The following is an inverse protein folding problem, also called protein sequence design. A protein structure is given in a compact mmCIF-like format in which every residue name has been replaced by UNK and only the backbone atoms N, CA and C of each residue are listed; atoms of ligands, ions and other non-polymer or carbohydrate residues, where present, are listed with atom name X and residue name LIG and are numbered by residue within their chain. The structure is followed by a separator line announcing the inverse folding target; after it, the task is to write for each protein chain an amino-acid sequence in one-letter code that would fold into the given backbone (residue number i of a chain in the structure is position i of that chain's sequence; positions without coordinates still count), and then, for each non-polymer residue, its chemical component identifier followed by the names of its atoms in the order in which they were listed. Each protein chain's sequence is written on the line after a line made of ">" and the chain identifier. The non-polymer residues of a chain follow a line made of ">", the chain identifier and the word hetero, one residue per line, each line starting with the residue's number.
data_IF_340145393145
#
_entry.id   IF_340145393145
#
_cell.length_a   1.000
_cell.length_b   1.000
_cell.length_c   1.000
_cell.angle_alpha   90.00
_cell.angle_beta   90.00
_cell.angle_gamma   90.00
#
_symmetry.space_group_name_H-M   'P 1'
#
loop_
_entity.id
_entity.type
_entity.pdbx_description
1 polymer ?
#
# COMPACT_ATOMS: atom_id res chain seq x y z
N UNK A 1 -6.52 4.05 13.38
CA UNK A 1 -4.93 4.37 12.75
C UNK A 1 -4.22 4.44 14.20
N UNK A 2 -3.28 3.84 14.64
CA UNK A 2 -2.61 3.96 15.43
C UNK A 2 -1.37 5.40 15.22
N UNK A 3 -1.69 6.48 16.27
CA UNK A 3 -1.07 7.92 16.58
C UNK A 3 0.19 8.00 16.94
N UNK A 4 1.20 6.56 17.49
CA UNK A 4 2.10 6.71 17.60
C UNK A 4 3.27 6.55 15.92
N UNK A 5 2.54 5.42 15.58
CA UNK A 5 2.98 4.80 14.31
C UNK A 5 2.72 5.11 13.31
N UNK A 6 1.61 6.06 13.13
CA UNK A 6 0.89 6.60 11.96
C UNK A 6 0.48 5.25 11.17
N UNK A 7 0.47 4.00 11.43
CA UNK A 7 -0.11 2.55 10.81
C UNK A 7 -1.47 2.48 10.82
N UNK A 8 -2.00 2.00 9.93
CA UNK A 8 -3.01 0.88 9.68
C UNK A 8 -3.42 -0.20 10.52
N UNK A 9 -4.01 -0.34 11.70
CA UNK A 9 -4.15 -1.46 12.48
C UNK A 9 -4.91 -2.49 11.56
N UNK A 10 -6.27 -2.33 11.38
CA UNK A 10 -6.91 -3.20 10.29
C UNK A 10 -7.77 -2.28 9.67
N UNK A 11 -8.38 -2.80 8.23
CA UNK A 11 -9.40 -2.04 7.75
C UNK A 11 -10.81 -3.08 7.21
N UNK A 12 -11.58 -2.67 7.04
CA UNK A 12 -13.16 -3.20 7.03
C UNK A 12 -14.15 -2.60 6.22
N UNK A 13 -14.51 -3.49 5.00
CA UNK A 13 -15.25 -3.06 4.17
C UNK A 13 -16.50 -4.00 3.67
N UNK A 14 -17.48 -3.90 3.04
CA UNK A 14 -18.58 -4.96 2.85
C UNK A 14 -18.49 -4.97 0.76
N UNK A 15 -18.64 -6.07 0.51
CA UNK A 15 -19.20 -6.33 -0.77
C UNK A 15 -19.97 -6.86 -1.13
N UNK A 16 -21.02 -5.76 -1.81
CA UNK A 16 -22.72 -6.44 -1.68
C UNK A 16 -22.15 -7.42 -3.58
N UNK A 17 -22.65 -8.71 -3.60
CA UNK A 17 -21.98 -9.74 -4.67
C UNK A 17 -23.02 -9.12 -5.51
N UNK A 18 -24.45 -8.20 -5.80
CA UNK A 18 -25.31 -7.99 -6.75
C UNK A 18 -24.71 -6.55 -7.21
N UNK A 19 -23.49 -6.04 -6.85
CA UNK A 19 -23.04 -5.13 -7.31
C UNK A 19 -21.72 -4.96 -7.91
N UNK A 20 -21.28 -5.96 -8.16
CA UNK A 20 -19.65 -6.63 -8.60
C UNK A 20 -19.84 -6.48 -9.82
N UNK A 21 -21.20 -7.28 -10.20
CA UNK A 21 -21.54 -6.92 -11.65
C UNK A 21 -21.64 -5.51 -12.48
N UNK A 22 -21.23 -5.13 -11.81
CA UNK A 22 -21.74 -3.10 -12.25
C UNK A 22 -20.41 -2.05 -11.60
N UNK A 23 -19.45 -2.83 -11.33
CA UNK A 23 -18.30 -2.41 -10.49
C UNK A 23 -16.67 -1.77 -11.75
N UNK A 24 -17.11 -0.75 -11.17
CA UNK A 24 -15.66 0.13 -12.15
C UNK A 24 -14.68 -0.41 -12.14
N UNK A 25 -14.09 -0.25 -13.22
CA UNK A 25 -12.75 -1.46 -13.92
C UNK A 25 -11.41 -0.48 -14.01
N UNK A 26 -11.55 0.83 -13.32
CA UNK A 26 -10.70 1.57 -13.92
C UNK A 26 -9.98 1.84 -12.20
N UNK A 27 -8.54 1.51 -12.26
CA UNK A 27 -8.23 1.28 -11.21
C UNK A 27 -6.74 2.75 -10.71
N UNK A 28 -6.69 3.57 -11.43
CA UNK A 28 -6.04 4.82 -11.71
C UNK A 28 -6.70 5.69 -10.43
N UNK A 29 -5.31 6.15 -9.51
CA UNK A 29 -5.42 7.14 -8.28
C UNK A 29 -4.02 7.67 -7.98
N UNK A 30 -4.21 8.87 -7.63
CA UNK A 30 -3.07 9.54 -6.51
C UNK A 30 -2.95 9.25 -5.51
N UNK A 31 -1.60 9.15 -4.52
CA UNK A 31 -1.74 8.58 -3.28
C UNK A 31 -1.61 10.43 -2.84
N UNK A 32 -2.84 10.16 -1.75
CA UNK A 32 -3.03 11.48 -1.12
C UNK A 32 -2.95 11.10 0.76
N UNK A 33 -2.45 12.03 1.33
CA UNK A 33 -2.21 12.48 2.47
C UNK A 33 -3.50 13.14 3.13
N UNK A 34 -4.31 12.79 4.61
CA UNK A 34 -5.31 13.35 4.87
C UNK A 34 -4.60 14.32 6.09
N UNK A 35 -5.51 15.26 6.56
CA UNK A 35 -4.90 15.72 7.86
C UNK A 35 -4.66 15.28 8.93
N UNK A 36 -4.79 13.39 9.14
CA UNK A 36 -4.58 12.95 9.17
C UNK A 36 -3.20 12.62 10.46
N UNK A 37 -2.32 13.08 9.30
CA UNK A 37 -0.72 13.24 9.38
C UNK A 37 0.07 14.75 9.37
N UNK A 38 0.50 14.50 10.08
CA UNK A 38 0.79 16.03 10.79
C UNK A 38 2.35 16.73 9.59
N UNK A 39 2.05 17.78 9.65
CA UNK A 39 3.24 18.74 8.46
C UNK A 39 4.61 18.23 8.65
N UNK A 40 5.04 17.42 9.99
CA UNK A 40 6.21 17.15 10.20
C UNK A 40 6.89 15.46 9.65
N UNK A 41 5.13 15.32 9.07
CA UNK A 41 5.39 13.67 8.43
C UNK A 41 5.10 13.95 6.52
N UNK A 42 6.15 13.28 6.02
CA UNK A 42 5.93 13.73 4.27
C UNK A 42 6.08 11.80 4.19
N UNK A 43 4.78 11.01 3.89
CA UNK A 43 4.21 10.00 3.74
C UNK A 43 5.13 9.80 2.11
N UNK A 44 5.03 10.70 0.92
CA UNK A 44 5.53 10.60 0.05
C UNK A 44 6.85 10.11 -0.11
N UNK A 45 8.21 11.35 0.97
CA UNK A 45 9.19 10.68 0.89
C UNK A 45 9.82 9.67 1.77
N UNK A 46 8.97 9.07 2.99
CA UNK A 46 9.00 7.92 3.74
C UNK A 46 9.32 6.43 3.04
N UNK A 47 8.38 6.82 2.01
CA UNK A 47 8.37 5.14 1.11
C UNK A 47 9.09 4.76 0.23
N UNK A 48 10.33 6.10 -0.06
CA UNK A 48 11.13 6.42 -0.81
C UNK A 48 12.08 5.26 -0.36
N UNK A 49 12.87 4.94 -1.71
CA UNK A 49 13.82 3.59 -1.34
C UNK A 49 15.15 4.16 -0.79
N UNK A 50 15.47 5.60 -0.79
CA UNK A 50 16.80 6.16 -0.14
C UNK A 50 16.37 6.11 1.71
N UNK A 51 15.15 6.33 1.48
CA UNK A 51 14.74 6.11 3.00
C UNK A 51 14.57 4.96 3.97
N UNK A 52 14.14 3.64 2.95
CA UNK A 52 13.73 2.53 3.56
C UNK A 52 15.69 2.04 3.48
N UNK A 53 16.84 2.53 2.72
CA UNK A 53 18.05 2.38 2.48
C UNK A 53 18.72 2.58 3.96
N UNK A 54 18.24 4.12 4.30
CA UNK A 54 18.92 4.39 5.78
C UNK A 54 18.40 3.80 6.93
N UNK A 55 16.97 3.71 6.71
CA UNK A 55 16.30 3.08 8.20
C UNK A 55 16.57 1.72 8.01
N UNK A 56 17.47 0.97 7.12
CA UNK A 56 17.99 -0.69 7.15
C UNK A 56 19.44 -0.49 7.62
N UNK A 57 19.83 0.63 7.11
CA UNK A 57 21.65 0.45 7.35
C UNK A 57 21.74 0.94 9.20
N UNK A 58 20.48 1.48 9.66
CA UNK A 58 20.22 1.97 11.15
C UNK A 58 20.23 0.74 11.91
N UNK A 59 19.26 0.15 11.63
CA UNK A 59 18.74 -1.49 11.94
C UNK A 59 19.98 -2.55 11.95
N UNK A 60 20.28 -2.53 10.61
CA UNK A 60 21.15 -3.82 10.21
C UNK A 60 22.55 -3.13 10.42
N UNK A 61 23.31 -2.19 11.14
CA UNK A 61 24.35 -1.50 11.55
C UNK A 61 25.35 -0.97 10.42
N UNK A 62 25.00 -1.77 9.13
CA UNK A 62 26.24 -1.52 8.07
C UNK A 62 25.16 -1.60 6.37
N UNK A 63 25.62 -0.45 6.01
CA UNK A 63 25.12 -0.23 4.78
C UNK A 63 25.11 -1.18 3.31
N UNK A 64 25.73 -2.21 3.76
CA UNK A 64 26.23 -3.50 2.65
C UNK A 64 25.36 -4.69 3.29
N UNK A 65 24.60 -5.09 4.33
CA UNK A 65 23.39 -5.73 4.95
C UNK A 65 22.27 -4.83 4.13
N UNK A 66 22.02 -3.67 4.61
CA UNK A 66 20.66 -2.99 3.58
C UNK A 66 20.70 -3.08 2.09
N UNK A 67 21.74 -3.47 1.37
CA UNK A 67 21.69 -3.26 0.27
C UNK A 67 21.51 -4.50 -0.13
N UNK A 68 21.54 -5.58 0.81
CA UNK A 68 21.14 -7.15 0.17
C UNK A 68 19.59 -7.31 -0.06
N UNK A 69 18.37 -6.10 0.60
CA UNK A 69 17.05 -6.17 0.50
C UNK A 69 16.98 -5.49 0.26
N UNK A 70 17.48 -3.98 0.01
CA UNK A 70 16.52 -2.82 -0.95
C UNK A 70 17.85 -2.74 -2.12
N UNK A 71 17.09 -3.34 -2.78
CA UNK A 71 17.33 -3.20 -4.19
C UNK A 71 16.33 -2.47 -5.06
N UNK A 72 16.81 -2.23 -7.01
CA UNK A 72 15.79 -1.69 -7.25
C UNK A 72 14.86 -3.01 -8.02
N UNK A 73 14.86 -4.12 -7.66
CA UNK A 73 13.78 -4.94 -7.89
C UNK A 73 12.86 -5.24 -6.46
N UNK A 74 13.75 -5.19 -5.50
CA UNK A 74 13.18 -5.43 -4.43
C UNK A 74 13.18 -4.25 -3.32
N UNK A 75 12.33 -3.37 -2.81
CA UNK A 75 11.96 -3.05 -2.01
C UNK A 75 10.45 -2.30 -1.39
N UNK A 76 10.02 -2.13 -0.54
CA UNK A 76 8.97 -1.79 0.04
C UNK A 76 8.32 -0.58 -0.98
N UNK A 77 7.10 -1.12 -1.10
CA UNK A 77 5.82 -0.21 -1.74
C UNK A 77 4.70 0.02 -1.07
N UNK A 78 4.11 1.08 -1.43
CA UNK A 78 3.08 1.15 -0.52
C UNK A 78 2.16 0.22 -0.89
N UNK A 79 1.73 -0.60 -0.22
CA UNK A 79 0.96 -1.92 -0.67
C UNK A 79 -0.46 -1.35 -0.20
N UNK A 80 -2.18 -1.78 -0.86
CA UNK A 80 -2.86 -1.49 -0.28
C UNK A 80 -3.61 -2.65 0.40
N UNK A 81 -3.80 -1.72 2.21
CA UNK A 81 -4.63 -2.90 3.35
C UNK A 81 -6.20 -3.44 2.39
N UNK A 82 -7.14 -2.77 2.04
CA UNK A 82 -8.58 -2.48 1.39
C UNK A 82 -7.76 -2.90 -0.03
N UNK A 83 -7.61 -3.80 -0.97
CA UNK A 83 -7.57 -3.63 -2.37
C UNK A 83 -8.31 -2.19 -2.74
N UNK A 84 -7.65 -2.04 -4.00
CA UNK A 84 -8.77 -1.32 -4.97
C UNK A 84 -9.47 -1.71 -5.73
N UNK A 85 -9.22 -3.27 -6.14
CA UNK A 85 -10.29 -3.83 -6.72
C UNK A 85 -11.65 -4.06 -6.60
N UNK A 86 -11.86 -3.78 -5.19
CA UNK A 86 -12.77 -4.54 -4.31
C UNK A 86 -14.21 -3.00 -4.49
N UNK A 87 -12.98 -1.75 -5.17
CA UNK A 87 -14.04 -0.86 -5.12
C UNK A 87 -15.25 -0.51 -6.06
N UNK A 88 -16.12 -1.04 -5.79
CA UNK A 88 -17.32 -1.23 -7.25
C UNK A 88 -17.43 0.35 -7.41
N UNK A 89 -17.30 1.69 -6.58
CA UNK A 89 -17.36 2.44 -7.25
C UNK A 89 -16.30 3.30 -7.35
N UNK A 90 -16.15 4.46 -8.35
CA UNK A 90 -14.57 5.40 -8.41
C UNK A 90 -14.52 6.08 -7.08
N UNK A 91 -15.70 6.63 -6.52
CA UNK A 91 -15.31 7.56 -5.21
C UNK A 91 -14.70 6.37 -4.46
N UNK A 92 -14.96 5.10 -4.12
CA UNK A 92 -14.26 4.33 -3.12
C UNK A 92 -12.60 3.73 -3.55
N UNK A 93 -12.71 3.08 -4.78
CA UNK A 93 -11.38 3.23 -5.47
C UNK A 93 -10.47 4.33 -5.13
N UNK A 94 -10.88 5.55 -5.49
CA UNK A 94 -10.18 6.81 -4.88
C UNK A 94 -9.46 6.55 -3.29
N UNK A 95 -10.73 6.49 -2.43
CA UNK A 95 -10.90 6.60 -1.36
C UNK A 95 -9.83 5.14 -0.95
N UNK A 96 -9.24 4.34 -1.38
CA UNK A 96 -8.48 3.60 -1.40
C UNK A 96 -6.56 3.80 -1.71
N UNK A 97 -6.68 5.62 -1.82
CA UNK A 97 -5.30 6.05 -2.28
C UNK A 97 -4.71 6.98 -1.17
N UNK A 98 -5.91 6.74 -0.25
CA UNK A 98 -5.41 7.83 1.29
C UNK A 98 -4.01 6.69 1.62
N UNK A 99 -3.14 7.66 2.32
CA UNK A 99 -2.06 6.74 3.36
C UNK A 99 -2.39 5.90 3.99
N UNK A 100 -3.67 6.39 4.72
CA UNK A 100 -4.63 5.23 6.25
C UNK A 100 -4.93 3.90 5.26
N UNK A 101 -4.84 4.07 4.13
CA UNK A 101 -4.71 2.64 3.77
C UNK A 101 -3.63 2.00 3.04
N UNK A 102 -2.54 2.54 3.33
CA UNK A 102 -1.13 1.80 3.14
C UNK A 102 -0.02 1.06 4.03
N UNK A 103 -0.04 0.53 3.83
CA UNK A 103 1.37 -0.30 4.72
C UNK A 103 2.53 -0.34 3.78
N UNK A 104 3.75 -0.86 4.30
CA UNK A 104 4.65 -1.38 3.42
C UNK A 104 4.74 -2.70 3.49
N UNK A 105 4.28 -3.20 1.97
CA UNK A 105 4.84 -4.72 1.42
C UNK A 105 5.91 -4.57 0.81
N UNK A 106 6.60 -5.75 0.33
CA UNK A 106 7.35 -6.27 -0.74
C UNK A 106 6.91 -6.17 -2.03
N UNK A 107 7.30 -5.59 -3.35
CA UNK A 107 7.15 -5.12 -4.02
C UNK A 107 7.03 -6.86 -4.89
N UNK A 108 7.17 -7.88 -4.85
CA UNK A 108 7.39 -8.63 -5.00
C UNK A 108 5.83 -9.31 -4.89
N UNK A 109 5.43 -8.69 -3.32
CA UNK A 109 3.90 -9.62 -2.76
C UNK A 109 3.32 -8.99 -3.30
N UNK A 110 3.17 -7.49 -3.10
CA UNK A 110 2.18 -6.68 -3.64
C UNK A 110 1.76 -6.99 -5.56
N UNK A 111 2.74 -6.97 -6.50
CA UNK A 111 2.33 -7.37 -7.42
C UNK A 111 2.09 -9.03 -8.00
N UNK A 112 2.11 -10.03 -7.00
CA UNK A 112 1.86 -11.06 -7.03
C UNK A 112 -0.21 -11.10 -6.63
N UNK A 113 -0.39 -10.27 -5.51
CA UNK A 113 -1.46 -10.21 -4.55
C UNK A 113 -2.44 -9.20 -5.94
N UNK A 114 -2.01 -8.30 -6.47
CA UNK A 114 -2.46 -7.40 -7.61
C UNK A 114 -3.11 -8.93 -8.42
N UNK A 115 -2.51 -9.81 -8.95
CA UNK A 115 -2.69 -11.20 -9.48
C UNK A 115 -3.75 -11.92 -9.09
N UNK A 116 -3.25 -12.25 -7.74
CA UNK A 116 -4.26 -13.55 -7.83
C UNK A 116 -5.13 -13.63 -6.38
N UNK A 117 -4.59 -12.61 -5.43
CA UNK A 117 -5.67 -12.53 -4.48
C UNK A 117 -6.93 -11.41 -4.06
N UNK A 118 -6.67 -10.07 -4.92
CA UNK A 118 -7.81 -9.34 -4.75
C UNK A 118 -9.30 -9.95 -5.66
N UNK A 119 -9.28 -10.51 -6.45
CA UNK A 119 -10.39 -11.42 -7.06
C UNK A 119 -9.76 -12.89 -7.35
N UNK A 120 -10.79 -13.90 -6.33
CA UNK A 120 -10.58 -14.98 -6.55
C UNK A 120 -11.00 -15.81 -7.53
N UNK A 121 -10.02 -15.39 -8.90
CA UNK A 121 -10.63 -15.61 -10.30
C UNK A 121 -8.99 -16.07 -11.16
N UNK A 122 -8.00 -15.73 -10.67
CA UNK A 122 -6.96 -15.76 -10.76
C UNK A 122 -6.45 -17.19 -10.23
N UNK A 123 -7.14 -18.16 -10.47
CA UNK A 123 -7.22 -20.20 -10.55
C UNK A 123 -7.94 -20.85 -10.88
N UNK A 124 -8.13 -20.42 -12.69
CA UNK A 124 -8.58 -21.24 -13.00
C UNK A 124 -8.20 -20.99 -15.07
#
# INVERSE_FOLDING_TARGET
>A
MNSLTFSVLYTKHVLPGTAIKSAVTDTTGTWRKSALFTEAVNPDTLYGQAQQLARMTELLGTADHAKKYITDTQYLVKGHVTPIGDGIFRTWQHAGFYYENAVPQWKVLVDGQARCCVFHTCCL
#
